data_IF_648148657667
#
_entry.id   IF_648148657667
#
_cell.length_a   1.000
_cell.length_b   1.000
_cell.length_c   1.000
_cell.angle_alpha   90.00
_cell.angle_beta   90.00
_cell.angle_gamma   90.00
#
_symmetry.space_group_name_H-M   'P 1'
#
loop_
_entity.id
_entity.type
_entity.pdbx_description
1 polymer ?
#
# COMPACT_ATOMS: atom_id res chain seq x y z
N UNK A 1 -49.72 -50.09 50.78
CA UNK A 1 -50.84 -49.38 49.93
C UNK A 1 -50.43 -49.91 48.54
N UNK A 2 -50.41 -50.31 47.48
CA UNK A 2 -49.98 -50.57 45.82
C UNK A 2 -50.22 -49.34 45.15
N UNK A 3 -49.08 -48.55 44.95
CA UNK A 3 -49.01 -47.06 44.28
C UNK A 3 -49.40 -47.11 42.89
N UNK A 4 -49.55 -48.32 42.44
CA UNK A 4 -49.63 -48.67 41.28
C UNK A 4 -51.23 -48.66 40.48
N UNK A 5 -51.97 -47.64 41.44
CA UNK A 5 -53.08 -47.50 41.03
C UNK A 5 -53.75 -45.97 41.38
N UNK A 6 -52.82 -44.97 41.02
CA UNK A 6 -53.69 -43.52 41.70
C UNK A 6 -52.99 -43.13 39.95
N UNK A 7 -54.15 -43.04 39.18
CA UNK A 7 -54.11 -42.46 37.80
C UNK A 7 -54.87 -41.12 38.14
N UNK A 8 -54.01 -39.68 38.31
CA UNK A 8 -54.18 -38.38 38.90
C UNK A 8 -54.37 -37.65 37.89
N UNK A 9 -53.97 -37.73 36.63
CA UNK A 9 -54.48 -36.59 35.41
C UNK A 9 -55.23 -37.31 34.60
N UNK A 10 -56.38 -36.18 34.29
CA UNK A 10 -56.76 -36.20 33.09
C UNK A 10 -56.39 -35.10 31.80
N UNK A 11 -55.89 -36.11 30.48
CA UNK A 11 -55.29 -35.15 29.45
C UNK A 11 -56.66 -34.75 28.56
N UNK A 12 -56.66 -33.93 27.66
CA UNK A 12 -57.54 -33.53 26.69
C UNK A 12 -56.88 -33.91 25.55
N UNK A 13 -57.14 -34.88 24.39
CA UNK A 13 -57.08 -35.37 23.32
C UNK A 13 -57.29 -33.58 22.33
N UNK A 14 -56.45 -34.00 21.53
CA UNK A 14 -56.72 -32.84 19.72
C UNK A 14 -58.32 -32.65 19.73
N UNK A 15 -59.03 -33.78 19.54
CA UNK A 15 -60.38 -33.86 19.63
C UNK A 15 -61.70 -33.34 20.55
N UNK A 16 -60.71 -33.03 21.81
CA UNK A 16 -61.31 -32.62 22.76
C UNK A 16 -61.82 -33.51 24.32
N UNK A 17 -61.70 -35.04 23.56
CA UNK A 17 -62.01 -36.18 24.35
C UNK A 17 -61.04 -36.30 25.90
N UNK A 18 -61.46 -36.86 26.97
CA UNK A 18 -60.82 -36.84 27.88
C UNK A 18 -60.10 -38.14 28.47
N UNK A 19 -59.10 -38.05 28.25
CA UNK A 19 -57.80 -39.83 28.11
C UNK A 19 -57.28 -39.55 29.80
N UNK A 20 -57.42 -40.74 30.39
CA UNK A 20 -56.43 -40.48 31.66
C UNK A 20 -54.97 -41.01 31.19
N UNK A 21 -54.03 -40.52 31.80
CA UNK A 21 -52.26 -40.08 31.40
C UNK A 21 -51.98 -40.67 32.69
N UNK A 22 -51.59 -41.90 32.21
CA UNK A 22 -50.74 -42.78 34.12
C UNK A 22 -49.60 -41.71 33.72
N UNK A 23 -48.73 -41.57 35.38
CA UNK A 23 -47.64 -41.14 35.25
C UNK A 23 -46.36 -41.35 34.61
N UNK A 24 -46.77 -42.80 34.14
CA UNK A 24 -45.42 -43.48 33.59
C UNK A 24 -45.65 -42.87 31.93
N UNK A 25 -46.84 -42.72 31.34
CA UNK A 25 -47.47 -42.03 30.19
C UNK A 25 -46.47 -40.45 29.84
N UNK A 26 -46.37 -39.92 30.95
CA UNK A 26 -46.46 -38.72 30.83
C UNK A 26 -44.52 -38.24 31.28
N UNK A 27 -44.17 -39.19 32.29
CA UNK A 27 -42.53 -39.43 32.13
C UNK A 27 -41.86 -39.50 30.73
N UNK A 28 -42.51 -40.53 30.31
CA UNK A 28 -41.94 -40.74 29.28
C UNK A 28 -41.86 -40.01 27.57
N UNK A 29 -43.19 -39.11 27.96
CA UNK A 29 -43.51 -37.70 26.61
C UNK A 29 -42.43 -36.60 27.19
N UNK A 30 -42.18 -36.28 28.45
CA UNK A 30 -41.21 -35.60 29.11
C UNK A 30 -40.05 -36.05 28.47
N UNK A 31 -39.19 -36.90 28.66
CA UNK A 31 -38.15 -37.63 28.62
C UNK A 31 -37.42 -37.76 27.04
N UNK A 32 -38.76 -37.54 26.36
CA UNK A 32 -38.62 -37.77 24.66
C UNK A 32 -38.63 -36.22 24.26
N UNK A 33 -38.96 -35.34 24.82
CA UNK A 33 -39.40 -34.10 24.62
C UNK A 33 -37.42 -33.49 25.14
N UNK A 34 -36.86 -33.56 26.24
CA UNK A 34 -35.79 -33.40 27.41
C UNK A 34 -34.65 -34.14 26.14
N UNK A 35 -34.86 -35.53 25.57
CA UNK A 35 -33.59 -35.71 24.58
C UNK A 35 -33.96 -35.30 23.43
N UNK A 36 -35.09 -34.61 23.00
CA UNK A 36 -34.77 -34.11 21.40
C UNK A 36 -34.40 -32.61 21.52
N UNK A 37 -34.74 -31.77 23.03
CA UNK A 37 -34.23 -30.91 22.78
C UNK A 37 -32.57 -30.63 23.07
N UNK A 38 -32.02 -31.50 24.05
CA UNK A 38 -30.69 -31.72 24.38
C UNK A 38 -29.52 -32.34 22.71
N UNK A 39 -30.76 -33.22 22.16
CA UNK A 39 -29.68 -33.93 20.85
C UNK A 39 -29.67 -32.52 19.82
N UNK A 40 -30.61 -31.38 19.71
CA UNK A 40 -30.83 -30.89 19.14
C UNK A 40 -29.42 -29.46 19.61
N UNK A 41 -29.29 -29.29 20.97
CA UNK A 41 -28.48 -28.51 21.49
C UNK A 41 -26.81 -29.09 21.36
N UNK A 42 -26.83 -30.74 21.37
CA UNK A 42 -25.48 -31.46 20.89
C UNK A 42 -25.05 -30.93 19.75
N UNK A 43 -25.96 -30.50 18.77
CA UNK A 43 -25.44 -30.79 17.67
C UNK A 43 -24.88 -29.41 17.44
N UNK A 44 -25.57 -28.48 17.67
CA UNK A 44 -25.19 -26.72 17.68
C UNK A 44 -23.68 -26.59 18.24
N UNK A 45 -23.48 -27.16 19.65
CA UNK A 45 -22.30 -27.24 20.28
C UNK A 45 -21.57 -28.24 19.79
N UNK A 46 -21.47 -29.06 18.74
CA UNK A 46 -20.52 -30.20 18.23
C UNK A 46 -19.86 -29.13 16.66
N UNK A 47 -20.92 -28.08 16.27
CA UNK A 47 -20.82 -27.18 15.48
C UNK A 47 -19.84 -26.09 15.58
N UNK A 48 -20.08 -25.43 16.86
CA UNK A 48 -19.27 -24.66 17.61
C UNK A 48 -18.02 -24.90 18.14
N UNK A 49 -17.64 -26.51 18.11
CA UNK A 49 -16.02 -26.99 18.86
C UNK A 49 -15.32 -27.23 17.75
N UNK A 50 -15.69 -27.52 16.52
CA UNK A 50 -14.82 -27.65 15.21
C UNK A 50 -14.46 -26.73 14.59
N UNK A 51 -14.88 -25.74 15.17
CA UNK A 51 -14.14 -24.21 14.51
C UNK A 51 -14.67 -24.09 12.40
N UNK A 52 -15.18 -25.23 12.34
CA UNK A 52 -16.17 -25.33 11.37
C UNK A 52 -17.46 -24.69 10.74
N UNK A 53 -17.46 -23.24 11.01
CA UNK A 53 -18.80 -22.50 10.79
C UNK A 53 -19.70 -22.82 8.96
N UNK A 54 -20.50 -23.77 9.27
CA UNK A 54 -20.86 -24.06 8.03
C UNK A 54 -21.05 -22.94 7.42
N UNK A 55 -21.56 -22.39 7.94
CA UNK A 55 -22.26 -20.74 7.14
C UNK A 55 -21.62 -19.54 6.65
N UNK A 56 -19.59 -19.72 7.35
CA UNK A 56 -19.28 -18.80 6.25
C UNK A 56 -18.69 -19.30 5.09
N UNK A 57 -18.36 -20.39 4.73
CA UNK A 57 -18.37 -21.01 3.52
C UNK A 57 -19.55 -21.14 2.42
N UNK A 58 -20.68 -20.47 3.05
CA UNK A 58 -22.10 -20.54 2.09
C UNK A 58 -22.19 -19.18 2.03
N UNK A 59 -20.86 -18.22 2.61
CA UNK A 59 -21.71 -16.62 2.48
C UNK A 59 -20.78 -16.45 1.10
N UNK A 60 -21.51 -15.26 0.08
CA UNK A 60 -21.28 -14.91 -0.96
C UNK A 60 -20.24 -14.47 -0.66
N UNK A 61 -19.02 -14.73 -1.46
CA UNK A 61 -17.64 -13.99 -1.87
C UNK A 61 -17.82 -12.69 -2.00
N UNK A 62 -17.74 -12.03 -1.17
CA UNK A 62 -17.45 -10.25 -1.85
C UNK A 62 -16.37 -9.56 -1.71
N UNK A 63 -15.98 -8.99 -2.96
CA UNK A 63 -14.60 -8.37 -3.28
C UNK A 63 -14.87 -7.05 -2.22
N UNK A 64 -15.35 -6.50 -1.34
CA UNK A 64 -15.99 -5.49 -0.39
C UNK A 64 -16.24 -5.97 0.53
N UNK A 65 -15.37 -5.68 1.98
CA UNK A 65 -16.03 -5.59 3.47
C UNK A 65 -16.06 -4.52 3.49
N UNK A 66 -17.33 -3.81 4.55
CA UNK A 66 -17.80 -2.88 4.68
C UNK A 66 -17.97 -2.61 6.20
N UNK A 67 -17.71 -4.26 7.31
CA UNK A 67 -17.30 -4.08 8.09
C UNK A 67 -16.57 -5.60 8.69
N UNK A 68 -15.68 -5.07 10.11
CA UNK A 68 -14.89 -6.04 10.11
C UNK A 68 -15.34 -6.50 11.78
N UNK A 69 -15.91 -7.71 12.14
CA UNK A 69 -16.10 -7.93 13.25
C UNK A 69 -14.72 -7.88 14.45
N UNK A 70 -14.99 -6.78 15.46
CA UNK A 70 -13.80 -6.44 16.29
C UNK A 70 -14.30 -6.89 17.99
N UNK A 71 -13.23 -6.18 18.60
CA UNK A 71 -13.46 -6.50 20.19
C UNK A 71 -13.33 -5.06 20.42
N UNK A 72 -14.45 -4.07 21.22
CA UNK A 72 -14.58 -3.21 22.28
C UNK A 72 -13.33 -3.16 23.56
N UNK A 73 -13.22 -2.32 23.68
CA UNK A 73 -11.87 -2.12 24.96
C UNK A 73 -12.76 -3.26 26.56
N UNK A 74 -13.77 -3.70 26.61
CA UNK A 74 -14.16 -4.55 27.15
C UNK A 74 -14.04 -5.53 26.90
N UNK A 75 -13.63 -6.11 25.68
CA UNK A 75 -13.70 -7.40 25.44
C UNK A 75 -15.01 -7.93 24.23
N UNK A 76 -15.92 -7.13 24.39
CA UNK A 76 -17.14 -7.26 23.51
C UNK A 76 -17.34 -8.04 22.07
N UNK A 77 -17.78 -8.46 21.32
CA UNK A 77 -18.16 -8.20 19.71
C UNK A 77 -18.59 -6.99 19.98
N UNK A 78 -17.95 -6.32 18.51
CA UNK A 78 -18.46 -5.15 17.91
C UNK A 78 -18.31 -5.04 16.68
N UNK A 79 -19.07 -4.14 16.28
CA UNK A 79 -18.92 -4.00 14.29
C UNK A 79 -17.95 -2.96 14.07
N UNK A 80 -17.16 -2.97 13.66
CA UNK A 80 -16.54 -1.81 13.09
C UNK A 80 -15.95 -1.98 12.20
N UNK A 81 -16.75 -0.19 11.13
CA UNK A 81 -16.57 -0.23 9.90
C UNK A 81 -15.19 -0.42 8.91
N UNK A 82 -15.20 -0.75 7.63
CA UNK A 82 -13.74 -0.88 6.97
C UNK A 82 -13.27 0.30 7.09
N UNK A 83 -13.63 1.51 6.75
CA UNK A 83 -13.50 2.97 7.06
C UNK A 83 -12.71 3.35 8.21
N UNK A 84 -13.44 3.06 9.35
CA UNK A 84 -12.95 3.23 10.26
C UNK A 84 -11.68 2.54 10.81
N UNK A 85 -11.31 1.37 10.77
CA UNK A 85 -10.61 0.22 10.73
C UNK A 85 -9.49 0.96 9.60
N UNK A 86 -9.71 1.32 8.50
CA UNK A 86 -8.54 1.71 7.84
C UNK A 86 -7.73 3.27 8.11
N UNK A 87 -8.60 4.00 8.83
CA UNK A 87 -8.50 5.18 9.48
C UNK A 87 -7.67 5.15 10.71
N UNK A 88 -7.49 4.26 11.43
CA UNK A 88 -6.64 3.60 12.30
C UNK A 88 -5.36 2.97 12.28
N UNK A 89 -5.37 2.43 11.28
CA UNK A 89 -4.23 1.46 10.50
C UNK A 89 -3.39 2.68 9.83
N UNK A 90 -4.23 3.61 9.33
CA UNK A 90 -3.29 4.90 8.46
C UNK A 90 -2.80 5.58 9.59
N UNK A 91 -3.44 5.96 10.85
CA UNK A 91 -2.39 6.76 11.77
C UNK A 91 -1.52 5.91 12.50
N UNK A 92 -1.61 4.66 12.49
CA UNK A 92 -0.63 3.70 13.25
C UNK A 92 0.22 3.29 12.08
N UNK A 93 0.21 3.35 11.18
CA UNK A 93 1.76 3.04 9.85
C UNK A 93 1.86 4.36 10.01
N UNK A 94 1.15 5.61 9.92
CA UNK A 94 1.55 6.88 10.05
C UNK A 94 2.52 7.34 8.73
N UNK A 95 2.71 8.66 8.31
CA UNK A 95 3.38 8.99 7.28
C UNK A 95 4.45 8.92 7.13
N UNK A 96 5.30 8.22 5.45
CA UNK A 96 6.42 8.30 5.23
C UNK A 96 7.08 9.57 5.51
N UNK A 97 8.08 9.38 5.93
CA UNK A 97 9.49 10.62 6.19
C UNK A 97 10.55 10.07 6.19
N UNK A 98 11.25 10.93 5.93
CA UNK A 98 13.19 10.38 5.24
C UNK A 98 13.68 9.40 6.47
N UNK A 99 12.81 9.47 7.62
CA UNK A 99 13.70 8.43 8.37
C UNK A 99 12.83 7.31 8.56
N UNK A 100 11.41 7.61 8.19
CA UNK A 100 10.51 6.38 9.06
C UNK A 100 9.84 5.79 7.99
N UNK A 101 9.93 4.64 7.46
CA UNK A 101 8.80 4.02 6.74
C UNK A 101 7.35 4.32 6.88
N UNK A 102 5.95 4.64 5.96
CA UNK A 102 5.17 4.97 6.13
C UNK A 102 3.93 5.31 5.11
N UNK A 103 2.82 5.58 5.00
CA UNK A 103 1.79 6.39 3.95
C UNK A 103 2.50 7.25 3.22
N UNK A 104 2.58 7.34 2.12
CA UNK A 104 2.93 8.46 0.66
C UNK A 104 1.49 9.30 0.33
N UNK A 105 1.62 10.55 0.58
CA UNK A 105 0.35 11.20 -0.23
C UNK A 105 0.76 11.37 -1.27
N UNK A 106 -0.57 11.35 -2.74
CA UNK A 106 -0.30 11.28 -3.75
C UNK A 106 0.52 12.50 -4.28
N UNK A 107 0.29 13.31 -3.64
CA UNK A 107 1.04 14.84 -3.88
C UNK A 107 2.34 14.72 -3.53
N UNK A 108 3.00 13.73 -2.76
CA UNK A 108 4.14 13.55 -2.06
C UNK A 108 4.98 12.13 -3.22
N UNK A 109 3.87 11.56 -3.69
CA UNK A 109 4.22 10.86 -4.61
C UNK A 109 4.06 11.39 -6.33
N UNK A 110 3.61 12.73 -6.52
CA UNK A 110 3.46 13.32 -7.48
C UNK A 110 5.06 14.60 -7.75
N UNK A 111 4.83 14.74 -6.49
CA UNK A 111 6.14 15.12 -5.93
C UNK A 111 7.21 14.75 -5.94
N UNK A 112 7.71 13.26 -6.66
CA UNK A 112 8.85 12.45 -7.18
C UNK A 112 8.31 13.21 -8.41
N UNK A 113 9.23 14.22 -8.36
CA UNK A 113 9.88 15.17 -9.21
C UNK A 113 10.65 16.23 -8.83
N UNK A 114 11.98 15.68 -8.81
CA UNK A 114 13.03 15.78 -8.29
C UNK A 114 13.20 17.29 -8.12
N UNK A 115 12.94 17.50 -6.66
CA UNK A 115 13.63 18.76 -5.40
C UNK A 115 14.84 18.32 -5.34
N UNK A 116 15.81 18.34 -6.17
CA UNK A 116 17.47 18.56 -5.69
C UNK A 116 18.19 19.34 -4.76
N UNK A 117 19.00 18.63 -3.46
CA UNK A 117 19.66 19.75 -2.85
C UNK A 117 20.67 19.60 -3.48
N UNK A 118 21.58 21.12 -3.64
CA UNK A 118 22.89 21.57 -3.83
C UNK A 118 23.78 20.08 -4.32
N UNK A 119 24.43 20.55 -5.77
CA UNK A 119 25.04 19.21 -5.99
C UNK A 119 25.15 18.83 -7.29
N UNK A 120 25.32 17.21 -7.66
CA UNK A 120 25.41 16.63 -9.00
C UNK A 120 24.69 15.32 -8.89
N UNK A 121 23.49 15.53 -10.05
CA UNK A 121 22.78 14.14 -9.82
C UNK A 121 22.50 13.50 -11.10
N UNK A 122 23.01 11.91 -11.15
CA UNK A 122 23.17 11.33 -12.21
C UNK A 122 21.43 11.58 -12.88
N UNK A 123 21.62 12.01 -14.18
CA UNK A 123 20.30 12.21 -14.74
C UNK A 123 19.86 10.60 -15.26
N UNK A 124 20.80 9.74 -16.27
CA UNK A 124 21.18 8.59 -16.91
C UNK A 124 22.27 8.24 -17.27
N UNK A 125 22.58 6.58 -17.00
CA UNK A 125 23.51 6.17 -17.31
C UNK A 125 22.88 4.84 -18.83
N UNK A 126 24.50 4.12 -19.06
CA UNK A 126 24.04 3.18 -20.28
C UNK A 126 25.20 2.56 -20.50
N UNK A 127 25.18 1.26 -20.62
CA UNK A 127 26.47 0.29 -20.82
C UNK A 127 26.63 0.42 -22.55
N UNK A 128 25.70 1.00 -23.47
CA UNK A 128 26.10 1.36 -24.62
C UNK A 128 25.50 2.47 -25.19
N UNK A 129 26.31 2.84 -26.19
CA UNK A 129 26.53 4.01 -27.26
C UNK A 129 25.17 4.18 -27.86
N UNK A 130 24.34 3.60 -28.37
CA UNK A 130 23.29 3.34 -29.35
C UNK A 130 21.75 3.71 -28.23
N UNK A 131 21.81 4.19 -26.68
CA UNK A 131 20.97 4.49 -26.03
C UNK A 131 20.54 5.76 -26.40
N UNK A 132 19.31 6.07 -26.92
CA UNK A 132 19.06 7.73 -27.06
C UNK A 132 18.41 7.97 -25.52
N UNK A 133 19.17 9.46 -25.10
CA UNK A 133 18.35 9.82 -24.06
C UNK A 133 18.02 11.55 -24.66
N UNK A 134 16.52 11.62 -24.71
CA UNK A 134 16.39 13.13 -25.02
C UNK A 134 15.63 13.67 -24.18
N UNK A 135 15.82 14.75 -23.20
CA UNK A 135 15.47 15.34 -22.03
C UNK A 135 15.01 17.04 -22.40
N UNK A 136 14.39 17.61 -22.29
CA UNK A 136 14.15 18.91 -21.85
C UNK A 136 14.09 18.95 -20.49
N UNK A 137 15.17 19.98 -19.61
CA UNK A 137 16.03 19.95 -18.62
C UNK A 137 15.17 21.51 -18.02
N UNK A 138 14.48 21.65 -17.11
CA UNK A 138 14.68 23.26 -16.62
C UNK A 138 15.81 23.00 -14.93
N UNK A 139 16.53 23.95 -14.91
CA UNK A 139 17.27 23.69 -13.60
C UNK A 139 17.12 25.09 -13.26
N UNK A 140 17.15 25.58 -12.09
CA UNK A 140 17.70 26.17 -11.17
C UNK A 140 18.53 26.01 -10.18
N UNK A 141 19.60 26.78 -10.15
CA UNK A 141 20.63 26.57 -9.07
C UNK A 141 20.36 27.71 -7.62
N UNK A 142 20.59 26.82 -6.68
CA UNK A 142 20.28 27.58 -5.65
C UNK A 142 21.13 29.33 -5.42
N UNK A 143 22.19 29.35 -6.00
CA UNK A 143 23.30 30.56 -6.30
C UNK A 143 22.27 31.67 -7.35
N UNK A 144 21.51 31.45 -7.82
CA UNK A 144 20.96 32.39 -8.62
C UNK A 144 19.47 32.53 -8.97
N UNK A 145 18.81 33.59 -9.09
CA UNK A 145 17.26 33.78 -9.26
C UNK A 145 16.97 33.40 -10.63
N UNK A 146 17.96 32.67 -11.48
CA UNK A 146 17.90 32.72 -12.65
C UNK A 146 17.73 31.03 -13.09
N UNK A 147 16.43 30.60 -13.99
CA UNK A 147 17.03 29.48 -14.64
C UNK A 147 17.46 29.27 -15.50
N UNK A 148 17.52 27.74 -16.13
CA UNK A 148 18.25 27.22 -17.30
C UNK A 148 17.34 26.80 -17.88
N UNK A 149 16.67 26.76 -19.04
CA UNK A 149 16.00 25.56 -19.80
C UNK A 149 17.17 25.02 -21.24
N UNK A 150 16.94 23.69 -20.93
CA UNK A 150 18.38 22.89 -21.76
C UNK A 150 17.52 21.76 -22.70
N UNK A 151 17.85 21.52 -24.03
CA UNK A 151 17.67 20.50 -24.54
C UNK A 151 18.79 19.53 -24.58
N UNK A 152 18.35 18.59 -24.41
CA UNK A 152 19.67 17.28 -24.45
C UNK A 152 19.02 16.28 -25.17
N UNK A 153 20.47 16.12 -26.30
CA UNK A 153 20.08 14.62 -26.89
C UNK A 153 21.39 13.86 -26.98
N UNK A 154 21.51 13.33 -25.98
CA UNK A 154 22.47 12.11 -25.36
C UNK A 154 22.25 10.83 -26.17
N UNK A 155 23.66 10.60 -26.08
CA UNK A 155 23.99 9.20 -27.31
C UNK A 155 25.07 8.22 -26.19
N UNK A 156 25.58 8.26 -25.05
CA UNK A 156 26.68 7.90 -24.59
C UNK A 156 27.81 8.49 -24.41
N UNK A 157 28.39 7.95 -25.28
CA UNK A 157 30.42 8.55 -25.92
C UNK A 157 30.10 9.54 -27.61
N UNK A 158 28.94 9.75 -27.79
CA UNK A 158 29.31 10.59 -29.49
C UNK A 158 29.18 12.04 -28.83
N UNK A 159 29.00 13.19 -29.52
CA UNK A 159 28.63 14.20 -29.92
C UNK A 159 27.14 14.77 -28.76
N UNK A 160 27.05 15.24 -28.10
CA UNK A 160 26.18 15.47 -27.32
C UNK A 160 25.28 16.44 -28.19
N UNK A 161 24.06 17.02 -28.57
CA UNK A 161 23.69 18.04 -28.99
C UNK A 161 22.69 18.28 -27.70
N UNK A 162 23.39 19.82 -27.36
CA UNK A 162 22.76 20.26 -26.07
C UNK A 162 22.57 21.81 -26.37
N UNK A 163 21.09 22.17 -26.41
CA UNK A 163 20.95 23.79 -26.82
C UNK A 163 20.53 24.25 -24.97
N UNK A 164 20.54 25.84 -25.05
CA UNK A 164 19.79 25.80 -23.73
C UNK A 164 19.05 26.92 -24.70
N UNK A 165 17.60 26.97 -24.35
CA UNK A 165 16.64 27.39 -24.89
C UNK A 165 16.18 29.51 -24.18
N UNK A 166 16.72 29.10 -23.04
CA UNK A 166 16.17 30.26 -21.88
C UNK A 166 17.10 30.22 -20.74
N UNK A 167 17.37 31.43 -20.32
CA UNK A 167 18.15 31.80 -19.09
C UNK A 167 19.31 31.92 -19.22
N UNK A 168 20.57 32.38 -18.15
CA UNK A 168 22.10 32.31 -18.55
C UNK A 168 22.29 31.93 -17.01
N UNK A 169 22.04 30.79 -16.74
CA UNK A 169 22.83 30.30 -15.29
C UNK A 169 23.77 29.57 -15.25
N UNK A 170 25.22 29.73 -15.29
CA UNK A 170 26.22 29.20 -15.10
C UNK A 170 26.45 27.82 -13.79
N UNK A 171 25.70 27.99 -13.04
CA UNK A 171 25.64 27.46 -11.94
C UNK A 171 24.69 26.22 -12.50
N UNK A 172 24.29 25.43 -14.16
CA UNK A 172 24.06 24.66 -14.10
C UNK A 172 23.80 24.45 -15.05
N UNK A 173 25.06 23.05 -14.93
CA UNK A 173 25.93 22.56 -15.57
C UNK A 173 25.45 21.11 -15.81
N UNK A 174 26.32 20.64 -17.33
CA UNK A 174 26.00 19.16 -17.58
C UNK A 174 27.22 18.60 -17.56
N UNK A 175 27.61 17.62 -17.08
CA UNK A 175 28.85 16.54 -17.22
C UNK A 175 28.74 14.82 -17.81
N UNK A 176 29.42 14.82 -18.08
CA UNK A 176 29.78 13.69 -18.88
C UNK A 176 31.11 12.60 -18.59
N UNK A 177 30.62 10.87 -18.58
CA UNK A 177 31.96 10.46 -18.17
C UNK A 177 31.75 8.94 -18.56
N UNK A 178 32.82 8.03 -18.60
CA UNK A 178 32.96 6.76 -18.46
C UNK A 178 33.08 5.91 -17.22
N UNK A 179 32.21 5.52 -16.22
CA UNK A 179 32.73 4.88 -15.00
C UNK A 179 33.44 4.42 -15.15
N UNK A 180 34.67 4.30 -14.17
CA UNK A 180 35.77 3.09 -14.34
C UNK A 180 35.41 1.63 -13.78
N UNK A 181 34.77 1.62 -12.78
CA UNK A 181 34.15 0.57 -12.05
C UNK A 181 33.38 0.16 -12.82
N UNK A 182 31.94 0.50 -13.36
CA UNK A 182 31.32 -0.27 -13.64
C UNK A 182 31.02 -0.05 -15.49
N UNK A 183 32.10 0.25 -15.97
CA UNK A 183 32.19 0.42 -17.48
C UNK A 183 31.09 0.98 -18.07
N UNK A 184 29.83 1.84 -17.49
CA UNK A 184 28.77 3.11 -17.82
C UNK A 184 28.80 3.92 -18.37
N UNK A 185 28.31 4.36 -19.28
CA UNK A 185 28.74 6.25 -19.50
C UNK A 185 27.46 6.53 -19.15
N UNK A 186 27.60 8.14 -18.39
CA UNK A 186 26.47 8.29 -17.58
C UNK A 186 26.79 10.38 -17.61
N UNK A 187 25.64 10.56 -17.69
CA UNK A 187 25.24 11.99 -17.54
C UNK A 187 24.58 12.22 -17.00
N UNK A 188 25.20 13.72 -16.22
CA UNK A 188 25.09 14.23 -14.65
C UNK A 188 24.79 15.61 -14.67
N UNK A 189 23.82 16.36 -13.89
CA UNK A 189 23.04 17.57 -14.12
C UNK A 189 23.91 18.27 -12.73
N UNK A 190 24.40 18.88 -12.64
CA UNK A 190 25.32 19.98 -11.55
C UNK A 190 24.68 21.18 -11.54
N UNK A 191 23.58 21.31 -10.39
CA UNK A 191 23.34 22.54 -9.89
C UNK A 191 23.66 23.34 -8.22
N UNK A 192 25.21 23.98 -9.15
CA UNK A 192 25.99 24.17 -8.26
C UNK A 192 26.09 25.48 -7.22
N UNK A 193 26.42 26.56 -6.37
CA UNK A 193 26.25 26.90 -5.88
C UNK A 193 26.33 26.98 -4.42
N UNK A 194 26.64 28.51 -3.64
CA UNK A 194 26.71 27.90 -2.21
C UNK A 194 25.79 28.81 -1.73
N UNK A 195 24.33 29.20 -1.75
CA UNK A 195 23.87 29.45 -1.02
C UNK A 195 22.11 29.20 -1.90
N UNK A 196 21.02 28.49 -0.87
CA UNK A 196 19.79 28.48 -1.56
C UNK A 196 19.74 27.02 -1.79
N UNK A 197 18.05 26.91 -2.15
CA UNK A 197 17.93 25.18 -2.58
C UNK A 197 17.57 25.08 -4.54
N UNK A 198 18.36 24.02 -5.05
CA UNK A 198 18.42 23.37 -6.52
C UNK A 198 16.96 23.08 -6.58
N UNK A 199 16.40 23.29 -8.10
CA UNK A 199 15.30 22.87 -8.57
C UNK A 199 15.48 21.88 -9.57
N UNK A 200 15.03 21.00 -10.24
CA UNK A 200 14.84 20.41 -11.38
C UNK A 200 13.60 19.84 -11.91
N UNK A 201 13.02 20.14 -13.43
CA UNK A 201 12.06 19.36 -13.81
C UNK A 201 12.65 19.59 -15.03
N UNK A 202 12.25 17.53 -15.43
CA UNK A 202 13.23 17.15 -16.79
C UNK A 202 11.55 16.26 -17.27
N UNK A 203 11.32 16.31 -18.28
CA UNK A 203 10.97 15.96 -19.41
C UNK A 203 11.36 15.25 -20.68
N UNK A 204 11.15 13.75 -20.30
CA UNK A 204 12.29 12.81 -21.16
C UNK A 204 11.25 12.28 -22.27
N UNK A 205 12.47 11.45 -23.41
CA UNK A 205 11.57 10.85 -24.18
C UNK A 205 11.81 9.34 -24.48
N UNK A 206 10.68 8.57 -24.14
CA UNK A 206 11.14 6.65 -24.46
C UNK A 206 12.17 6.24 -23.38
N UNK A 207 11.89 4.64 -23.02
CA UNK A 207 11.75 3.61 -22.20
C UNK A 207 12.72 2.80 -21.41
N UNK A 208 13.97 3.02 -22.16
CA UNK A 208 14.85 2.39 -21.61
C UNK A 208 16.32 2.13 -21.00
N UNK A 209 16.23 3.12 -20.31
CA UNK A 209 17.55 3.57 -19.09
C UNK A 209 16.96 3.29 -18.13
N UNK A 210 17.94 2.82 -17.39
CA UNK A 210 18.16 3.08 -15.82
C UNK A 210 18.11 4.47 -15.46
N UNK A 211 17.19 4.88 -14.68
CA UNK A 211 16.47 6.38 -14.09
C UNK A 211 17.11 6.50 -12.32
N UNK A 212 18.15 5.29 -12.45
CA UNK A 212 18.21 5.57 -10.80
C UNK A 212 19.16 6.64 -10.45
N UNK A 213 18.47 7.50 -9.90
CA UNK A 213 18.64 9.10 -9.32
C UNK A 213 19.74 9.32 -8.18
N UNK A 214 21.28 9.00 -8.91
CA UNK A 214 22.19 9.28 -7.80
C UNK A 214 22.39 10.48 -7.48
N UNK A 215 22.49 11.06 -6.44
CA UNK A 215 23.30 12.51 -5.82
C UNK A 215 24.17 12.65 -5.15
N UNK A 216 24.71 12.73 -5.69
CA UNK A 216 26.55 13.57 -4.62
C UNK A 216 26.91 14.58 -4.19
N UNK A 217 27.58 15.67 -3.37
CA UNK A 217 27.89 16.44 -2.89
C UNK A 217 29.45 16.72 -3.70
N UNK A 218 29.83 16.18 -4.24
CA UNK A 218 31.23 15.99 -4.73
C UNK A 218 31.07 15.42 -6.09
N UNK A 219 31.58 16.40 -7.41
CA UNK A 219 31.77 15.59 -8.68
C UNK A 219 32.88 15.00 -8.93
N UNK A 220 32.31 13.52 -9.26
CA UNK A 220 33.59 12.75 -9.71
C UNK A 220 34.59 12.82 -10.41
N UNK A 221 35.60 12.16 -10.36
CA UNK A 221 36.93 12.61 -10.63
C UNK A 221 37.07 12.41 -12.33
N UNK A 222 35.75 11.71 -12.60
CA UNK A 222 36.04 11.01 -14.47
C UNK A 222 35.22 11.89 -15.21
N UNK A 223 33.92 12.51 -14.61
CA UNK A 223 32.97 13.29 -15.33
C UNK A 223 33.61 14.93 -15.54
N UNK A 224 33.55 15.27 -16.64
CA UNK A 224 34.11 16.57 -17.64
C UNK A 224 32.80 17.03 -17.29
N UNK A 225 32.68 18.20 -17.81
CA UNK A 225 31.19 19.58 -18.33
C UNK A 225 31.73 19.35 -19.59
N UNK A 226 30.34 19.26 -20.27
CA UNK A 226 30.01 19.81 -21.61
C UNK A 226 29.38 21.22 -21.82
N UNK A 227 30.14 21.70 -23.00
CA UNK A 227 29.20 22.83 -23.35
C UNK A 227 28.06 22.78 -23.60
N UNK A 228 27.07 23.94 -23.05
CA UNK A 228 25.90 24.26 -23.49
C UNK A 228 25.89 25.44 -24.57
N UNK A 229 25.53 24.92 -25.52
CA UNK A 229 25.17 26.14 -26.93
C UNK A 229 24.22 26.88 -26.23
#
# INVERSE_FOLDING_TARGET
MDLNNIVGFKAVDKNGNERQVTVDEMTELVSARIVSAASEISTFAAAAAAGTDEFEDQLPQSDTFSWLRTLDGSKNPTLTSSSAAAKVLGELIGTATGNKSGLMSVEDKKRLGRRFFKGYTKLVESKYWYNHYVALIFGASPASNLGSLIAIDWKGDEPISVTRFLGNNDNVKLYLGRNPETNMHELWLGLIGLDGDGSEFIIQSRESIDLDSKTVETLPSYLKVIPIS
#
